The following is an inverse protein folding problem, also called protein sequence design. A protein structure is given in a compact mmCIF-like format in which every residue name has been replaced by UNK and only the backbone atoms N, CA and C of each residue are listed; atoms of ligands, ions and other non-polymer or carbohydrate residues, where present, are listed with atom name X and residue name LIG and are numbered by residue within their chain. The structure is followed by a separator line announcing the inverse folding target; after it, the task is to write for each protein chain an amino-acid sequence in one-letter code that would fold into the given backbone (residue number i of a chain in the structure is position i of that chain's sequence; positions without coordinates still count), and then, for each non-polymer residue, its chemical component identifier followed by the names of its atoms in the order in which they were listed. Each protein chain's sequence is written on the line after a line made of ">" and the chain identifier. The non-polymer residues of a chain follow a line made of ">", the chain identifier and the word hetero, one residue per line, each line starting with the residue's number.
data_IF_267720159927
#
_entry.id   IF_267720159927
#
_cell.length_a   1.000
_cell.length_b   1.000
_cell.length_c   1.000
_cell.angle_alpha   90.00
_cell.angle_beta   90.00
_cell.angle_gamma   90.00
#
_symmetry.space_group_name_H-M   'P 1'
#
loop_
_entity.id
_entity.type
_entity.pdbx_description
1 polymer ?
#
# COMPACT_ATOMS: atom_id res chain seq x y z
N UNK A 1 38.88 3.49 33.46
CA UNK A 1 38.70 3.22 34.41
C UNK A 1 37.95 1.88 35.10
N UNK A 2 38.00 0.83 35.37
CA UNK A 2 37.77 -0.51 35.76
C UNK A 2 36.05 -0.17 35.85
N UNK A 3 35.61 0.89 36.86
CA UNK A 3 34.62 0.87 37.17
C UNK A 3 33.38 1.47 36.14
N UNK A 4 33.91 2.11 35.30
CA UNK A 4 33.53 2.28 34.25
C UNK A 4 32.84 1.25 33.12
N UNK A 5 33.53 0.49 32.76
CA UNK A 5 33.33 -1.30 32.39
C UNK A 5 32.68 -2.04 32.69
N UNK A 6 33.07 -2.06 34.33
CA UNK A 6 31.68 -2.85 34.92
C UNK A 6 30.35 -2.15 34.92
N UNK A 7 30.26 -1.11 34.82
CA UNK A 7 28.81 -0.41 34.96
C UNK A 7 28.17 -0.37 33.57
N UNK A 8 28.99 -0.81 32.88
CA UNK A 8 28.80 -0.42 31.50
C UNK A 8 28.30 -2.09 30.96
N UNK A 9 29.04 -3.10 31.31
CA UNK A 9 28.95 -4.45 31.45
C UNK A 9 27.51 -4.36 32.45
N UNK A 10 27.36 -4.24 33.19
CA UNK A 10 25.77 -4.50 34.33
C UNK A 10 24.72 -3.76 33.53
N UNK A 11 24.71 -2.49 33.04
CA UNK A 11 23.33 -2.12 32.16
C UNK A 11 23.55 -2.89 30.70
N UNK A 12 24.27 -3.17 30.01
CA UNK A 12 24.27 -4.19 28.62
C UNK A 12 23.49 -5.26 29.16
N UNK A 13 24.09 -6.38 30.44
CA UNK A 13 22.95 -7.40 31.24
C UNK A 13 21.78 -6.80 30.99
N UNK A 14 21.70 -6.03 31.68
CA UNK A 14 20.26 -5.52 32.52
C UNK A 14 19.82 -5.08 30.61
N UNK A 15 20.25 -4.48 29.93
CA UNK A 15 19.20 -3.88 29.11
C UNK A 15 18.78 -5.59 27.84
N UNK A 16 19.81 -6.33 28.00
CA UNK A 16 19.62 -7.73 27.08
C UNK A 16 18.28 -8.90 28.34
N UNK A 17 18.28 -8.57 29.42
CA UNK A 17 17.43 -9.12 29.85
C UNK A 17 15.84 -8.70 30.12
N UNK A 18 15.62 -7.29 29.86
CA UNK A 18 14.62 -6.96 29.34
C UNK A 18 14.17 -6.66 28.02
N UNK A 19 15.25 -6.88 26.95
CA UNK A 19 14.81 -7.52 25.41
C UNK A 19 14.74 -8.68 25.50
N UNK A 20 14.89 -9.95 26.00
CA UNK A 20 14.81 -11.05 25.73
C UNK A 20 13.01 -11.34 26.92
N UNK A 21 12.71 -10.35 27.83
CA UNK A 21 11.62 -10.23 28.47
C UNK A 21 10.40 -10.10 27.52
N UNK A 22 10.80 -8.53 27.14
CA UNK A 22 9.89 -8.39 25.88
C UNK A 22 9.95 -9.25 24.83
N UNK A 23 10.78 -10.22 24.41
CA UNK A 23 10.62 -11.13 23.06
C UNK A 23 10.16 -12.18 23.73
N UNK A 24 9.63 -12.72 24.79
CA UNK A 24 8.93 -13.83 25.10
C UNK A 24 7.24 -13.47 25.79
N UNK A 25 7.49 -12.30 26.04
CA UNK A 25 6.09 -11.51 26.68
C UNK A 25 5.45 -11.04 24.83
N UNK A 26 5.94 -10.92 24.19
CA UNK A 26 5.81 -10.75 22.47
C UNK A 26 5.45 -12.10 21.88
N UNK A 27 5.94 -12.93 21.96
CA UNK A 27 6.00 -14.69 21.74
C UNK A 27 4.41 -15.11 22.31
N UNK A 28 4.06 -14.87 23.25
CA UNK A 28 2.86 -15.41 23.75
C UNK A 28 1.91 -14.49 23.99
N UNK A 29 1.82 -13.35 23.29
CA UNK A 29 0.43 -12.24 23.04
C UNK A 29 0.50 -11.41 24.69
N UNK A 30 1.32 -11.87 25.31
CA UNK A 30 1.07 -10.92 26.66
C UNK A 30 1.40 -9.52 27.00
N UNK A 31 2.14 -9.01 25.97
CA UNK A 31 2.73 -7.70 26.16
C UNK A 31 1.74 -6.85 26.24
N UNK A 32 2.17 -5.95 27.20
CA UNK A 32 0.94 -4.88 27.01
C UNK A 32 1.50 -3.34 25.82
N UNK A 33 0.71 -3.76 24.80
CA UNK A 33 0.16 -2.77 23.75
C UNK A 33 0.37 -1.04 24.54
N UNK A 34 0.96 0.02 24.53
CA UNK A 34 0.05 1.02 24.73
C UNK A 34 -1.01 1.82 23.57
N UNK A 35 -1.70 2.64 24.27
CA UNK A 35 -3.46 3.25 23.32
C UNK A 35 -3.16 4.40 24.15
N UNK A 36 -2.29 5.46 24.70
CA UNK A 36 -2.83 6.67 25.51
C UNK A 36 -2.94 7.70 23.82
N UNK A 37 -2.68 7.31 23.13
CA UNK A 37 -1.79 8.51 21.93
C UNK A 37 -2.84 7.85 20.74
N UNK A 38 -3.79 7.02 20.96
CA UNK A 38 -4.64 6.06 20.23
C UNK A 38 -6.24 6.80 19.86
N UNK A 39 -6.69 7.70 18.75
CA UNK A 39 -7.37 8.33 18.52
C UNK A 39 -8.45 7.25 18.14
N UNK A 40 -9.78 7.00 18.99
CA UNK A 40 -10.86 6.24 18.82
C UNK A 40 -10.60 5.33 19.78
N UNK A 41 -9.61 5.02 20.27
CA UNK A 41 -9.57 3.85 21.41
C UNK A 41 -9.33 4.79 22.97
N UNK A 42 -9.33 3.96 24.08
CA UNK A 42 -8.78 4.27 25.57
C UNK A 42 -8.70 3.00 25.98
N UNK A 43 -8.26 3.02 27.13
CA UNK A 43 -7.91 1.84 28.48
C UNK A 43 -8.76 1.62 29.25
N UNK A 44 -9.93 0.24 29.17
CA UNK A 44 -10.52 0.08 30.09
C UNK A 44 -9.72 -0.42 31.62
N UNK A 45 -10.36 -0.56 32.66
CA UNK A 45 -10.04 -0.49 34.10
C UNK A 45 -9.15 -1.86 34.20
N UNK A 46 -9.22 -3.05 33.30
CA UNK A 46 -8.35 -4.23 32.60
C UNK A 46 -6.66 -3.62 32.21
N UNK A 47 -6.67 -2.88 31.47
CA UNK A 47 -6.03 -2.38 30.25
C UNK A 47 -6.19 -2.52 29.01
N UNK A 48 -7.20 -3.30 28.82
CA UNK A 48 -8.11 -3.80 27.43
C UNK A 48 -8.11 -2.87 26.29
N UNK A 49 -8.40 -2.26 25.05
CA UNK A 49 -8.87 -1.72 24.78
C UNK A 49 -10.02 -1.67 24.39
N UNK A 50 -10.52 -0.57 24.26
CA UNK A 50 -11.92 -0.05 24.26
C UNK A 50 -12.04 0.75 23.14
N UNK A 51 -12.90 0.81 22.76
CA UNK A 51 -13.41 1.79 21.49
C UNK A 51 -14.33 2.85 21.98
N UNK A 52 -14.23 4.34 21.36
CA UNK A 52 -14.87 5.28 21.94
C UNK A 52 -15.36 6.03 20.78
N UNK A 53 -17.28 5.55 20.82
CA UNK A 53 -18.30 5.50 19.37
C UNK A 53 -17.65 6.72 18.55
N UNK A 54 -17.86 8.24 19.27
CA UNK A 54 -17.90 9.04 18.62
C UNK A 54 -16.55 9.47 17.84
N UNK A 55 -15.47 9.00 18.43
CA UNK A 55 -13.65 9.12 17.67
C UNK A 55 -13.74 8.03 16.62
N UNK A 56 -14.85 6.63 17.04
CA UNK A 56 -14.86 5.75 15.81
C UNK A 56 -15.48 6.25 14.60
N UNK A 57 -16.41 6.61 14.71
CA UNK A 57 -17.70 6.98 13.50
C UNK A 57 -16.20 8.19 12.59
N UNK A 58 -15.63 9.37 13.13
CA UNK A 58 -14.65 9.62 12.64
C UNK A 58 -13.56 9.11 12.18
N UNK A 59 -13.06 8.22 12.54
CA UNK A 59 -11.80 7.02 12.10
C UNK A 59 -12.42 6.44 10.83
N UNK A 60 -13.65 6.05 10.94
CA UNK A 60 -14.77 5.01 9.83
C UNK A 60 -14.36 6.07 8.65
N UNK A 61 -14.78 7.36 9.21
CA UNK A 61 -14.77 8.25 7.33
C UNK A 61 -13.66 8.89 7.02
N UNK A 62 -12.54 9.06 7.65
CA UNK A 62 -11.43 9.50 6.97
C UNK A 62 -11.09 8.19 6.61
N UNK A 63 -11.11 6.96 6.64
CA UNK A 63 -10.96 5.62 5.58
C UNK A 63 -11.86 5.87 4.53
N UNK A 64 -13.23 5.96 4.98
CA UNK A 64 -14.00 6.18 3.83
C UNK A 64 -13.33 7.22 2.63
N UNK A 65 -13.40 7.93 3.12
CA UNK A 65 -13.12 9.46 2.08
C UNK A 65 -11.66 9.02 1.54
N UNK A 66 -10.51 8.48 2.40
CA UNK A 66 -9.41 8.53 1.75
C UNK A 66 -9.59 7.18 0.31
N UNK A 67 -10.34 6.17 0.83
CA UNK A 67 -10.46 5.15 -0.11
C UNK A 67 -11.12 5.67 -1.34
N UNK A 68 -12.24 7.22 -1.03
CA UNK A 68 -13.04 7.49 -2.10
C UNK A 68 -11.65 8.56 -3.01
N UNK A 69 -11.03 8.58 -2.76
CA UNK A 69 -9.71 9.52 -3.38
C UNK A 69 -9.48 10.55 -2.29
N UNK A 70 -9.83 10.98 -1.66
CA UNK A 70 -9.55 12.53 -0.94
C UNK A 70 -8.17 12.42 -0.50
N UNK A 71 -7.13 13.39 -0.63
CA UNK A 71 -5.48 13.78 -0.19
C UNK A 71 -6.03 13.82 1.13
N UNK A 72 -4.38 13.57 2.22
CA UNK A 72 -4.41 13.59 3.17
C UNK A 72 -4.57 14.95 3.45
N UNK A 73 -4.19 16.09 2.65
CA UNK A 73 -4.57 17.76 2.88
C UNK A 73 -6.14 17.48 2.95
N UNK A 74 -6.87 17.38 1.99
CA UNK A 74 -8.53 17.45 2.37
C UNK A 74 -8.92 16.99 3.49
N UNK A 75 -8.51 16.47 4.29
CA UNK A 75 -9.04 14.95 5.18
C UNK A 75 -8.18 16.08 6.43
N UNK A 76 -7.35 16.67 6.47
CA UNK A 76 -7.12 17.78 7.19
C UNK A 76 -7.71 18.63 7.30
N UNK A 77 -8.64 19.25 6.58
CA UNK A 77 -9.01 20.60 5.83
C UNK A 77 -10.59 19.77 6.46
N UNK A 78 -11.10 18.94 6.38
CA UNK A 78 -12.18 18.28 6.78
C UNK A 78 -12.37 18.43 8.19
N UNK A 79 -11.31 18.08 8.95
CA UNK A 79 -11.01 17.82 10.09
C UNK A 79 -11.38 19.21 10.72
N UNK A 80 -10.52 19.95 10.48
CA UNK A 80 -10.79 21.53 10.75
C UNK A 80 -11.80 22.10 10.92
N UNK A 81 -12.19 22.52 9.55
CA UNK A 81 -13.90 22.58 9.53
C UNK A 81 -14.99 22.16 10.00
N UNK A 82 -15.00 20.71 10.30
CA UNK A 82 -15.83 20.35 11.38
C UNK A 82 -15.60 20.57 12.82
N UNK A 83 -14.38 20.82 12.87
CA UNK A 83 -13.91 21.58 14.33
C UNK A 83 -13.35 20.33 15.61
N UNK A 84 -12.87 19.35 14.89
CA UNK A 84 -12.45 18.01 15.34
C UNK A 84 -11.37 18.01 15.96
N UNK A 85 -11.41 18.00 17.71
CA UNK A 85 -10.40 17.79 18.25
C UNK A 85 -9.35 16.85 18.02
N UNK A 86 -7.80 16.70 17.88
CA UNK A 86 -7.35 15.68 18.60
C UNK A 86 -6.93 14.82 19.47
N UNK A 87 -6.52 13.87 19.89
CA UNK A 87 -6.21 12.95 21.15
C UNK A 87 -5.66 14.53 21.86
N UNK A 88 -5.05 14.78 21.82
CA UNK A 88 -4.59 15.99 22.53
C UNK A 88 -5.27 17.72 22.83
N UNK A 89 -6.56 17.19 22.56
CA UNK A 89 -7.39 18.29 22.89
C UNK A 89 -7.05 19.96 21.84
N UNK A 90 -6.19 19.39 20.70
CA UNK A 90 -5.64 20.87 19.78
C UNK A 90 -6.68 20.73 18.72
N UNK A 91 -7.32 21.78 18.29
CA UNK A 91 -7.87 22.03 16.78
C UNK A 91 -6.86 21.45 15.17
N UNK A 92 -5.56 21.81 15.64
CA UNK A 92 -4.91 21.57 14.42
C UNK A 92 -4.58 20.15 14.20
N UNK A 93 -4.90 19.75 13.00
CA UNK A 93 -4.45 18.45 12.51
C UNK A 93 -3.20 18.22 11.95
N UNK A 94 -2.29 17.37 11.95
CA UNK A 94 -1.24 17.42 10.76
C UNK A 94 -1.45 16.24 9.82
N UNK A 95 -1.05 16.14 8.68
CA UNK A 95 -0.60 15.16 7.33
C UNK A 95 -0.16 14.15 8.07
N UNK A 96 0.96 13.96 8.64
CA UNK A 96 1.28 12.93 10.04
C UNK A 96 0.54 12.37 10.70
N UNK A 97 -0.35 13.12 11.12
CA UNK A 97 -1.56 11.86 12.41
C UNK A 97 -2.19 11.58 11.53
N UNK A 98 -2.73 12.19 10.61
CA UNK A 98 -3.84 11.20 9.69
C UNK A 98 -3.12 9.88 8.90
N UNK A 99 -1.70 10.43 8.45
CA UNK A 99 -1.05 9.52 8.21
C UNK A 99 -1.26 8.02 9.02
N UNK A 100 -0.49 8.66 9.94
CA UNK A 100 -0.38 7.82 11.40
C UNK A 100 -1.94 6.95 11.00
N UNK A 101 -3.01 7.40 11.77
CA UNK A 101 -4.30 7.13 11.98
C UNK A 101 -4.11 5.72 10.73
N UNK A 102 -4.30 6.14 9.24
CA UNK A 102 -4.78 5.25 8.15
C UNK A 102 -3.86 3.81 7.56
N UNK A 103 -2.35 3.87 8.38
CA UNK A 103 -1.35 3.08 8.20
C UNK A 103 -1.28 2.20 9.57
N UNK A 104 -1.91 2.40 10.65
CA UNK A 104 -1.53 1.98 11.90
C UNK A 104 -2.70 0.65 11.80
N UNK A 105 -2.02 -0.34 11.83
CA UNK A 105 -3.07 -1.99 11.62
C UNK A 105 -3.77 -2.43 12.66
N UNK A 106 -3.62 -1.26 14.08
CA UNK A 106 -4.40 -1.37 15.31
C UNK A 106 -5.72 -0.89 15.47
N UNK A 107 -5.97 0.05 14.50
CA UNK A 107 -7.72 0.55 13.95
C UNK A 107 -8.16 -0.87 12.76
N UNK A 108 -7.62 -2.08 12.46
CA UNK A 108 -8.32 -3.05 11.96
C UNK A 108 -8.20 -4.32 13.44
N UNK A 109 -7.79 -3.66 14.64
CA UNK A 109 -7.92 -4.99 15.49
C UNK A 109 -6.39 -6.15 15.55
N UNK A 110 -5.59 -5.41 14.76
CA UNK A 110 -4.20 -6.11 14.55
C UNK A 110 -3.09 -5.50 15.45
N UNK A 111 -2.21 -6.01 15.87
CA UNK A 111 -1.44 -5.23 16.48
C UNK A 111 0.55 -5.91 15.96
N UNK A 112 1.07 -5.10 15.64
CA UNK A 112 2.56 -5.43 14.90
C UNK A 112 3.51 -4.85 16.22
N UNK A 113 4.27 -5.84 17.19
CA UNK A 113 5.39 -5.54 17.57
C UNK A 113 6.64 -5.07 17.17
N UNK A 114 7.72 -4.72 17.93
CA UNK A 114 8.80 -4.56 17.41
C UNK A 114 9.30 -4.13 16.28
N UNK A 115 8.43 -3.40 15.64
CA UNK A 115 8.47 -1.83 14.86
C UNK A 115 10.00 -1.25 15.12
N UNK A 116 10.34 -0.81 15.77
CA UNK A 116 11.75 0.10 16.77
C UNK A 116 12.03 -1.08 17.48
N UNK A 117 13.96 -0.89 17.20
CA UNK A 117 14.27 -1.19 18.59
C UNK A 117 15.74 -0.44 18.81
N UNK A 118 16.27 -0.52 19.64
CA UNK A 118 17.56 1.08 20.06
C UNK A 118 18.43 -0.04 19.80
N UNK A 119 19.41 0.61 19.21
CA UNK A 119 20.82 -0.01 18.44
C UNK A 119 22.00 -0.17 19.62
N UNK A 120 21.75 0.83 20.96
CA UNK A 120 22.68 1.22 21.68
C UNK A 120 22.75 1.39 23.23
N UNK A 121 22.98 0.69 24.03
CA UNK A 121 22.29 1.26 25.27
C UNK A 121 22.81 2.30 25.72
N UNK A 122 23.90 3.04 25.19
CA UNK A 122 24.54 4.42 25.80
C UNK A 122 23.91 5.39 25.32
N UNK A 123 23.80 5.29 24.05
CA UNK A 123 23.21 6.37 22.94
C UNK A 123 21.81 6.34 22.85
N UNK A 124 20.93 5.16 23.26
CA UNK A 124 19.69 5.25 23.50
C UNK A 124 18.88 5.19 22.13
N UNK A 125 19.42 5.49 21.01
CA UNK A 125 19.00 5.54 19.78
C UNK A 125 18.26 4.31 19.39
N UNK A 126 16.76 5.12 19.07
CA UNK A 126 15.99 4.42 18.23
C UNK A 126 15.69 4.43 16.59
N UNK A 127 15.62 3.23 16.05
CA UNK A 127 15.71 2.57 14.71
C UNK A 127 14.55 2.05 14.51
N UNK A 128 13.79 2.41 13.21
CA UNK A 128 13.19 1.60 12.69
C UNK A 128 13.58 0.00 12.42
N UNK A 129 12.71 -1.18 12.58
CA UNK A 129 13.20 -2.32 12.44
C UNK A 129 12.74 -2.79 10.73
N UNK A 130 13.51 -2.72 10.22
CA UNK A 130 13.48 -3.22 8.67
C UNK A 130 14.42 -4.75 8.08
N UNK A 131 13.51 -5.50 9.76
CA UNK A 131 14.11 -7.01 9.64
C UNK A 131 15.17 -7.15 10.17
N UNK A 132 15.53 -6.44 11.00
CA UNK A 132 17.21 -6.47 12.01
C UNK A 132 16.68 -7.77 13.44
N UNK A 133 15.52 -7.60 13.55
CA UNK A 133 15.31 -8.07 14.50
C UNK A 133 13.78 -8.65 13.87
N UNK A 134 13.32 -9.70 14.95
CA UNK A 134 12.21 -10.43 14.92
C UNK A 134 10.94 -9.66 15.25
N UNK A 135 9.85 -9.19 14.28
CA UNK A 135 8.65 -9.17 14.70
C UNK A 135 7.61 -9.91 14.66
N UNK A 136 6.64 -9.57 15.81
CA UNK A 136 5.87 -10.27 16.33
C UNK A 136 3.91 -9.49 16.05
N UNK A 137 3.11 -10.30 15.07
CA UNK A 137 2.20 -9.96 14.44
C UNK A 137 1.41 -10.68 15.05
N UNK A 138 0.27 -10.13 15.79
CA UNK A 138 -0.38 -10.57 16.54
C UNK A 138 -2.05 -10.28 15.90
N UNK A 139 -2.84 -11.02 15.43
CA UNK A 139 -3.99 -10.92 14.80
C UNK A 139 -5.18 -10.35 15.71
N UNK A 140 -6.34 -9.94 15.21
CA UNK A 140 -7.53 -10.04 16.12
C UNK A 140 -7.35 -9.97 17.82
N UNK A 141 -6.13 -9.12 18.11
CA UNK A 141 -6.12 -8.49 19.56
C UNK A 141 -7.15 -8.01 19.89
N UNK A 142 -7.88 -7.10 19.75
CA UNK A 142 -9.16 -6.32 20.06
C UNK A 142 -9.81 -5.68 18.84
N UNK A 143 -11.34 -5.22 19.54
CA UNK A 143 -12.07 -4.75 18.31
C UNK A 143 -11.61 -3.80 17.65
N UNK A 144 -11.45 -4.24 16.10
CA UNK A 144 -11.47 -3.28 15.10
C UNK A 144 -12.11 -2.19 14.95
N UNK A 145 -12.03 -0.86 14.88
CA UNK A 145 -12.71 0.06 14.08
C UNK A 145 -13.46 0.22 12.70
N UNK A 146 -12.82 -0.36 12.12
CA UNK A 146 -12.36 -0.75 10.60
C UNK A 146 -12.08 -1.98 9.86
N UNK A 147 -12.77 -2.71 9.22
CA UNK A 147 -12.62 -4.20 8.78
C UNK A 147 -11.39 -3.91 8.18
N UNK A 148 -10.65 -5.00 8.11
CA UNK A 148 -9.30 -5.57 7.64
C UNK A 148 -9.64 -5.20 6.13
N UNK A 149 -10.54 -5.41 5.53
CA UNK A 149 -11.04 -5.33 3.76
C UNK A 149 -10.61 -3.86 3.56
N UNK A 150 -11.06 -2.91 4.47
CA UNK A 150 -10.79 -1.43 4.08
C UNK A 150 -9.57 -1.09 4.84
N UNK A 151 -9.00 -1.36 5.73
CA UNK A 151 -7.78 -1.16 5.76
C UNK A 151 -6.54 -1.43 4.62
N UNK A 152 -6.44 -2.52 4.42
CA UNK A 152 -5.85 -2.80 3.04
C UNK A 152 -6.43 -2.08 2.00
N UNK A 153 -7.70 -1.77 1.66
CA UNK A 153 -7.68 -1.35 0.14
C UNK A 153 -7.39 0.28 0.51
N UNK A 154 -6.95 0.76 1.71
CA UNK A 154 -6.44 2.70 2.30
C UNK A 154 -4.84 2.04 2.06
N UNK A 155 -4.18 0.95 2.23
CA UNK A 155 -3.19 0.40 1.98
C UNK A 155 -2.70 0.23 0.76
N UNK A 156 -3.61 -0.48 0.19
CA UNK A 156 -3.29 -0.35 -1.20
C UNK A 156 -3.47 0.99 -2.20
N UNK A 157 -3.96 1.88 -1.93
CA UNK A 157 -4.22 2.75 -2.52
C UNK A 157 -2.77 4.22 -2.44
N UNK A 158 -2.91 3.75 -0.87
CA UNK A 158 -1.51 4.60 -0.62
C UNK A 158 -0.22 4.12 -1.14
N UNK A 159 -0.12 2.71 -1.60
CA UNK A 159 1.00 2.24 -2.54
C UNK A 159 1.26 2.72 -3.48
N UNK A 160 -0.21 2.90 -4.30
CA UNK A 160 -0.88 2.81 -5.70
C UNK A 160 -0.07 4.67 -6.23
N UNK A 161 -0.66 5.36 -5.01
CA UNK A 161 -0.33 6.98 -4.82
C UNK A 161 1.44 7.01 -5.05
N UNK A 162 2.22 6.49 -4.01
CA UNK A 162 3.59 6.39 -3.93
C UNK A 162 4.03 5.86 -5.00
N UNK A 163 3.97 5.01 -5.77
CA UNK A 163 4.04 4.28 -7.42
C UNK A 163 4.19 5.23 -8.05
N UNK A 164 2.94 6.08 -8.35
CA UNK A 164 3.14 6.87 -9.02
C UNK A 164 4.03 8.08 -9.32
N UNK A 165 4.58 8.68 -7.86
CA UNK A 165 6.24 9.37 -7.56
C UNK A 165 7.08 8.35 -8.33
N UNK A 166 7.28 8.37 -9.26
CA UNK A 166 8.37 7.20 -10.24
C UNK A 166 9.65 8.45 -9.76
N UNK A 167 10.58 8.01 -9.12
CA UNK A 167 11.92 8.90 -8.91
C UNK A 167 12.20 9.11 -10.69
N UNK A 168 11.96 10.55 -11.16
CA UNK A 168 12.69 10.67 -12.33
C UNK A 168 14.49 9.98 -11.88
N UNK A 169 14.62 9.03 -12.68
CA UNK A 169 16.44 9.04 -12.73
C UNK A 169 17.15 10.13 -13.60
N UNK A 170 16.46 11.80 -13.95
CA UNK A 170 17.14 12.50 -14.19
C UNK A 170 17.04 14.07 -14.10
N UNK A 171 15.81 13.97 -12.59
CA UNK A 171 15.26 15.14 -12.10
C UNK A 171 14.87 15.10 -10.31
N UNK A 172 15.47 15.69 -9.64
CA UNK A 172 15.14 15.81 -8.55
C UNK A 172 13.97 16.83 -8.01
N UNK A 173 12.81 16.26 -8.73
CA UNK A 173 11.70 17.45 -9.35
C UNK A 173 10.95 16.28 -7.50
N UNK A 174 11.45 16.81 -6.48
CA UNK A 174 9.95 16.24 -5.22
C UNK A 174 8.80 16.97 -5.43
N UNK A 175 8.48 17.64 -6.17
CA UNK A 175 6.64 18.18 -5.62
C UNK A 175 6.16 16.68 -6.62
N UNK A 176 5.23 16.46 -5.50
CA UNK A 176 3.79 15.56 -5.68
C UNK A 176 2.95 15.53 -6.76
N UNK A 177 3.02 14.91 -8.15
CA UNK A 177 1.65 15.63 -8.92
C UNK A 177 0.27 15.01 -8.77
N UNK A 178 0.00 14.06 -7.62
CA UNK A 178 -0.97 14.14 -6.97
C UNK A 178 -1.98 15.03 -6.67
N UNK A 179 -3.13 15.50 -7.47
CA UNK A 179 -4.19 16.34 -6.65
C UNK A 179 -5.50 15.60 -6.31
N UNK A 180 -6.67 15.56 -5.06
CA UNK A 180 -7.57 15.39 -4.73
C UNK A 180 -8.47 16.23 -6.03
N UNK A 181 -8.07 16.85 -6.06
CA UNK A 181 -8.96 17.83 -7.16
C UNK A 181 -9.34 17.04 -8.41
N UNK A 182 -8.50 17.01 -9.16
CA UNK A 182 -9.33 16.17 -10.39
C UNK A 182 -8.09 15.33 -10.58
N UNK A 183 -9.58 14.37 -11.15
CA UNK A 183 -9.28 12.52 -11.21
C UNK A 183 -8.44 12.15 -12.43
N UNK A 184 -8.16 12.90 -13.39
CA UNK A 184 -7.33 12.45 -14.12
C UNK A 184 -5.25 13.25 -13.98
N UNK A 185 -5.75 13.84 -12.52
CA UNK A 185 -4.13 13.81 -12.35
C UNK A 185 -2.98 12.96 -12.09
N UNK A 186 -3.67 11.73 -11.68
CA UNK A 186 -2.79 10.61 -11.53
C UNK A 186 -3.30 9.59 -12.70
N UNK A 187 -3.88 9.92 -13.14
CA UNK A 187 -4.48 8.55 -14.13
C UNK A 187 -4.37 8.74 -15.38
N UNK A 188 -4.51 10.14 -16.14
CA UNK A 188 -3.65 10.42 -17.45
C UNK A 188 -1.97 10.21 -17.82
N UNK A 189 -2.44 9.60 -18.36
CA UNK A 189 -0.62 9.21 -19.18
C UNK A 189 -0.33 9.40 -20.17
N UNK A 190 0.77 9.67 -20.76
CA UNK A 190 1.41 9.76 -22.11
C UNK A 190 2.24 8.47 -22.78
N UNK A 191 1.08 8.00 -24.01
CA UNK A 191 1.32 6.96 -24.47
C UNK A 191 3.16 6.74 -25.28
N UNK A 192 3.64 7.77 -25.38
CA UNK A 192 5.16 7.97 -25.77
C UNK A 192 5.79 7.65 -24.69
N UNK A 193 5.99 7.89 -23.73
CA UNK A 193 6.75 8.63 -22.24
C UNK A 193 6.88 7.95 -21.13
N UNK A 194 5.33 7.75 -20.99
CA UNK A 194 4.79 6.65 -20.12
C UNK A 194 4.76 8.28 -18.39
N UNK A 195 4.86 9.08 -18.98
CA UNK A 195 5.11 10.36 -17.79
C UNK A 195 3.70 10.73 -17.55
N UNK A 196 3.28 11.07 -16.47
CA UNK A 196 1.56 11.73 -16.29
C UNK A 196 1.80 13.12 -17.02
N UNK A 197 0.33 13.09 -17.83
CA UNK A 197 0.09 14.09 -17.82
C UNK A 197 -0.49 15.39 -16.58
N UNK A 198 -0.45 16.84 -16.84
CA UNK A 198 -0.39 18.23 -15.73
C UNK A 198 -1.69 18.77 -16.26
N UNK A 199 -2.64 19.23 -15.70
CA UNK A 199 -3.39 20.24 -16.10
C UNK A 199 -2.71 21.71 -15.88
N UNK A 200 -2.78 22.82 -16.87
CA UNK A 200 -2.23 23.66 -17.44
C UNK A 200 -3.23 24.88 -17.31
N UNK A 201 -3.05 26.21 -17.32
CA UNK A 201 -4.09 27.05 -17.58
C UNK A 201 -4.01 27.76 -19.22
N UNK A 202 -3.63 27.76 -19.83
CA UNK A 202 -3.33 28.46 -21.61
C UNK A 202 -4.29 29.62 -21.66
N UNK A 203 -3.45 30.63 -21.94
CA UNK A 203 -4.25 31.84 -22.31
C UNK A 203 -4.14 32.06 -24.24
N UNK A 204 -5.17 32.64 -24.80
CA UNK A 204 -5.43 32.73 -26.11
C UNK A 204 -6.03 33.87 -26.15
N UNK A 205 -6.24 34.52 -27.08
CA UNK A 205 -6.72 35.86 -26.94
C UNK A 205 -7.86 36.23 -25.67
N UNK A 206 -6.71 36.81 -25.04
CA UNK A 206 -7.44 37.31 -23.55
C UNK A 206 -8.49 36.20 -22.61
N UNK A 207 -8.53 34.82 -23.41
CA UNK A 207 -9.69 33.48 -22.69
C UNK A 207 -8.41 33.13 -22.16
N UNK A 208 -9.05 32.51 -20.55
CA UNK A 208 -8.23 31.22 -20.04
C UNK A 208 -9.35 30.20 -19.71
N UNK A 209 -8.34 28.81 -20.43
CA UNK A 209 -8.91 27.66 -20.72
C UNK A 209 -7.81 26.43 -20.18
N UNK A 210 -8.92 25.70 -19.48
CA UNK A 210 -7.57 24.36 -19.05
C UNK A 210 -7.16 23.70 -20.06
N UNK A 211 -5.89 22.90 -20.10
CA UNK A 211 -5.70 21.69 -20.58
C UNK A 211 -4.40 21.04 -20.40
N UNK A 212 -4.42 19.85 -20.30
CA UNK A 212 -3.73 18.83 -20.31
C UNK A 212 -2.18 18.45 -21.28
N UNK A 213 -1.34 18.51 -20.79
CA UNK A 213 0.50 18.65 -21.33
C UNK A 213 0.77 17.30 -20.29
N UNK A 214 1.74 16.84 -21.39
CA UNK A 214 2.74 15.98 -20.88
C UNK A 214 3.66 16.42 -19.82
N UNK A 215 3.91 16.12 -19.09
CA UNK A 215 4.67 16.49 -17.92
C UNK A 215 6.15 16.53 -18.66
N UNK A 216 6.98 15.52 -18.92
CA UNK A 216 8.02 15.25 -19.40
C UNK A 216 8.58 16.49 -20.35
N UNK A 217 7.72 16.79 -21.13
CA UNK A 217 7.33 17.83 -21.97
C UNK A 217 7.23 19.12 -21.74
N UNK A 218 6.44 19.55 -20.60
CA UNK A 218 6.62 20.36 -20.25
C UNK A 218 7.98 21.42 -19.27
N UNK A 219 8.54 20.09 -18.54
CA UNK A 219 9.86 20.47 -18.13
C UNK A 219 10.96 20.25 -18.66
N UNK A 220 11.10 19.58 -19.94
CA UNK A 220 12.34 19.34 -20.84
C UNK A 220 11.82 19.23 -22.28
N UNK A 221 11.01 20.13 -22.54
CA UNK A 221 10.72 20.31 -23.82
C UNK A 221 11.02 18.83 -24.92
N UNK A 222 11.47 19.10 -25.81
CA UNK A 222 10.96 17.89 -27.09
C UNK A 222 12.29 16.73 -26.50
N UNK A 223 13.17 16.76 -25.60
CA UNK A 223 14.01 16.06 -25.29
C UNK A 223 13.90 14.78 -24.42
N UNK A 224 12.63 13.91 -24.76
CA UNK A 224 12.36 13.16 -23.84
C UNK A 224 11.05 12.67 -24.39
N UNK A 225 10.40 13.64 -24.88
CA UNK A 225 8.71 13.09 -25.52
C UNK A 225 8.67 14.34 -27.06
N UNK A 226 8.77 13.42 -27.84
CA UNK A 226 8.67 14.65 -28.85
C UNK A 226 7.19 14.64 -29.68
N UNK A 227 6.09 13.72 -29.45
CA UNK A 227 5.04 13.54 -30.12
C UNK A 227 3.26 14.01 -28.96
N UNK A 228 3.92 14.17 -27.58
CA UNK A 228 2.86 14.34 -26.99
C UNK A 228 2.05 15.50 -27.37
N UNK A 229 0.53 15.37 -27.37
CA UNK A 229 -0.40 16.43 -27.41
C UNK A 229 -0.54 17.45 -26.36
N UNK A 230 -1.08 18.29 -26.94
CA UNK A 230 -1.41 19.25 -25.95
C UNK A 230 -3.06 19.03 -25.93
N UNK A 231 -4.21 18.91 -24.90
CA UNK A 231 -5.19 18.58 -25.10
C UNK A 231 -5.81 19.28 -24.71
N UNK A 232 -7.02 19.75 -24.43
CA UNK A 232 -8.32 20.43 -23.85
C UNK A 232 -8.86 19.80 -22.83
N UNK A 233 -9.18 20.35 -21.69
CA UNK A 233 -10.07 19.27 -21.04
C UNK A 233 -10.92 19.21 -21.65
N UNK A 234 -11.96 20.11 -21.67
CA UNK A 234 -13.53 19.87 -21.89
C UNK A 234 -13.77 18.75 -23.13
N UNK A 235 -12.85 18.61 -24.36
CA UNK A 235 -12.63 17.60 -25.59
C UNK A 235 -12.58 16.05 -24.56
N UNK A 236 -11.02 16.08 -23.85
CA UNK A 236 -10.77 14.98 -22.72
C UNK A 236 -12.13 14.26 -21.96
N UNK A 237 -12.58 15.36 -21.17
CA UNK A 237 -13.87 15.09 -20.45
C UNK A 237 -15.17 14.24 -21.38
N UNK A 238 -15.56 14.68 -22.22
CA UNK A 238 -16.68 14.25 -23.08
C UNK A 238 -16.26 12.74 -23.97
N UNK A 239 -14.79 12.61 -24.35
CA UNK A 239 -14.54 11.39 -24.57
C UNK A 239 -14.25 10.43 -23.76
N UNK A 240 -13.73 10.72 -22.59
CA UNK A 240 -14.01 10.00 -21.80
C UNK A 240 -15.22 9.24 -21.05
N UNK A 241 -16.27 10.39 -20.86
CA UNK A 241 -17.31 9.47 -20.80
C UNK A 241 -18.17 9.18 -21.60
N UNK A 242 -17.98 9.62 -23.00
CA UNK A 242 -18.24 8.67 -24.26
C UNK A 242 -17.94 7.12 -24.12
N UNK A 243 -16.47 6.91 -23.40
CA UNK A 243 -15.82 5.38 -23.22
C UNK A 243 -16.49 5.00 -22.42
N UNK A 244 -16.94 5.64 -20.87
CA UNK A 244 -17.29 4.91 -20.10
C UNK A 244 -18.91 4.54 -20.41
N UNK A 245 -19.88 5.59 -21.11
CA UNK A 245 -21.19 5.41 -21.18
C UNK A 245 -20.87 4.00 -22.21
N UNK A 246 -20.67 3.86 -22.92
CA UNK A 246 -20.38 2.69 -24.06
C UNK A 246 -19.80 1.88 -23.79
N UNK A 247 -19.25 1.77 -22.22
CA UNK A 247 -18.77 0.20 -21.74
C UNK A 247 -20.22 0.15 -20.43
N UNK A 248 -20.80 0.87 -20.22
CA UNK A 248 -21.92 0.71 -19.54
C UNK A 248 -23.27 0.03 -20.31
N UNK A 249 -23.56 0.40 -21.47
CA UNK A 249 -24.47 0.17 -22.16
C UNK A 249 -24.35 -1.29 -22.32
N UNK A 250 -23.36 -1.89 -22.53
CA UNK A 250 -23.07 -3.23 -22.50
C UNK A 250 -22.56 -3.96 -21.12
N UNK A 251 -23.35 -3.85 -19.64
CA UNK A 251 -22.39 -4.10 -18.60
C UNK A 251 -22.71 -5.69 -18.82
N UNK A 252 -23.14 -6.82 -19.36
CA UNK A 252 -22.99 -8.37 -19.26
C UNK A 252 -21.60 -8.39 -19.96
N UNK A 253 -21.55 -7.96 -21.01
CA UNK A 253 -20.12 -8.17 -21.78
C UNK A 253 -19.05 -7.10 -21.15
N UNK A 254 -18.61 -6.49 -20.56
CA UNK A 254 -17.69 -5.43 -19.30
C UNK A 254 -17.42 -6.56 -18.26
N UNK A 255 -18.72 -7.27 -17.74
CA UNK A 255 -18.59 -8.38 -16.62
C UNK A 255 -18.10 -9.47 -16.85
N UNK A 256 -18.20 -9.82 -17.92
CA UNK A 256 -17.49 -11.03 -18.64
C UNK A 256 -15.91 -10.65 -19.10
N UNK A 257 -15.69 -9.61 -19.81
CA UNK A 257 -14.42 -9.35 -20.38
C UNK A 257 -13.35 -8.95 -18.64
N UNK A 258 -13.89 -8.48 -17.59
CA UNK A 258 -13.42 -8.44 -16.16
C UNK A 258 -13.01 -9.44 -15.96
N UNK A 259 -13.94 -10.47 -15.62
CA UNK A 259 -14.07 -12.11 -15.51
C UNK A 259 -13.04 -12.55 -15.90
N UNK A 260 -12.88 -12.45 -17.42
CA UNK A 260 -12.10 -13.37 -18.35
C UNK A 260 -10.37 -12.70 -18.20
N UNK A 261 -10.00 -11.10 -18.00
CA UNK A 261 -8.76 -10.86 -17.34
C UNK A 261 -8.37 -11.19 -16.54
N UNK A 262 -9.61 -11.46 -15.10
CA UNK A 262 -9.10 -11.61 -14.13
C UNK A 262 -8.79 -13.05 -13.97
N UNK A 263 -9.27 -14.36 -14.49
CA UNK A 263 -8.93 -15.55 -14.90
C UNK A 263 -7.38 -15.50 -15.11
N UNK A 264 -7.42 -14.34 -16.53
CA UNK A 264 -5.63 -15.02 -17.20
C UNK A 264 -4.74 -14.31 -16.05
N UNK A 265 -4.57 -13.30 -15.30
CA UNK A 265 -4.20 -13.07 -14.15
C UNK A 265 -4.05 -13.81 -12.76
N UNK A 266 -4.68 -15.00 -12.43
CA UNK A 266 -4.95 -15.83 -11.68
C UNK A 266 -4.60 -17.38 -12.35
N UNK A 267 -4.60 -17.33 -13.46
CA UNK A 267 -3.69 -18.61 -14.23
C UNK A 267 -2.44 -19.03 -12.97
N UNK A 268 -2.43 -20.17 -12.46
CA UNK A 268 -0.93 -20.50 -11.30
C UNK A 268 -0.11 -20.48 -12.67
N UNK A 269 1.01 -20.17 -12.12
CA UNK A 269 2.52 -19.88 -13.10
C UNK A 269 2.90 -21.41 -12.65
N UNK A 270 2.30 -22.31 -14.09
CA UNK A 270 2.69 -23.80 -14.10
C UNK A 270 4.48 -23.74 -13.87
N UNK A 271 4.81 -24.67 -12.80
CA UNK A 271 5.54 -25.13 -12.46
C UNK A 271 5.98 -25.41 -10.85
N UNK A 272 4.60 -24.89 -10.05
CA UNK A 272 4.63 -25.13 -8.52
C UNK A 272 4.22 -26.42 -8.28
N UNK A 273 5.49 -27.49 -8.17
CA UNK A 273 5.68 -28.62 -7.76
C UNK A 273 5.04 -29.04 -5.74
N UNK A 274 5.35 -28.21 -4.83
CA UNK A 274 5.24 -28.18 -3.52
C UNK A 274 3.71 -27.39 -3.52
N UNK A 275 2.97 -28.12 -2.18
CA UNK A 275 1.88 -27.03 -1.49
C UNK A 275 2.59 -26.58 -0.42
N UNK A 276 2.26 -25.14 -0.23
CA UNK A 276 2.74 -24.51 1.48
C UNK A 276 3.01 -25.21 2.31
N UNK A 277 2.04 -26.21 2.62
CA UNK A 277 2.14 -27.34 4.31
C UNK A 277 2.84 -28.25 3.48
N UNK A 278 3.70 -28.37 2.44
CA UNK A 278 4.78 -29.55 2.09
C UNK A 278 5.72 -28.47 2.30
N UNK A 279 5.54 -27.74 1.68
CA UNK A 279 7.08 -26.81 2.48
C UNK A 279 7.51 -26.59 3.70
N UNK A 280 6.22 -26.08 4.46
CA UNK A 280 6.26 -25.60 5.85
C UNK A 280 7.34 -27.17 6.22
N UNK A 281 6.50 -28.29 6.30
CA UNK A 281 6.94 -29.47 6.79
C UNK A 281 8.57 -29.84 6.47
N UNK A 282 8.36 -29.51 4.92
CA UNK A 282 10.10 -30.05 4.67
C UNK A 282 11.06 -29.09 5.83
N UNK A 283 10.29 -28.09 5.70
CA UNK A 283 11.41 -26.73 6.36
C UNK A 283 11.70 -27.39 8.04
N UNK A 284 10.29 -27.95 8.56
CA UNK A 284 10.49 -28.20 10.15
C UNK A 284 11.95 -29.37 9.66
N UNK A 285 11.50 -30.43 9.36
CA UNK A 285 12.25 -31.77 8.74
C UNK A 285 13.88 -31.05 8.66
N UNK A 286 14.35 -30.13 7.86
CA UNK A 286 15.48 -29.38 7.67
C UNK A 286 15.79 -28.94 9.31
N UNK A 287 15.79 -28.41 9.84
CA UNK A 287 15.60 -27.77 10.96
C UNK A 287 15.61 -29.19 12.03
N UNK A 288 14.82 -29.77 12.18
CA UNK A 288 15.61 -31.29 13.01
C UNK A 288 16.76 -31.59 12.40
N UNK A 289 17.36 -31.94 11.01
CA UNK A 289 18.31 -32.45 10.67
C UNK A 289 19.77 -32.09 11.20
N UNK A 290 19.27 -30.34 10.57
CA UNK A 290 20.67 -29.35 11.21
C UNK A 290 21.00 -29.63 12.62
N UNK A 291 19.85 -29.64 13.86
CA UNK A 291 20.23 -29.94 14.82
C UNK A 291 20.69 -30.86 15.54
N UNK A 292 20.48 -32.11 14.40
CA UNK A 292 21.14 -33.15 14.83
C UNK A 292 22.19 -32.98 14.85
N UNK A 293 22.71 -32.70 13.15
CA UNK A 293 23.96 -32.20 12.85
C UNK A 293 24.96 -31.93 13.87
N UNK A 294 24.20 -30.52 14.05
CA UNK A 294 25.04 -29.91 15.22
C UNK A 294 25.52 -30.32 16.55
N UNK A 295 24.81 -31.63 17.05
CA UNK A 295 24.37 -32.36 18.45
C UNK A 295 26.03 -33.53 18.02
N UNK A 296 25.98 -33.76 16.57
CA UNK A 296 27.00 -35.25 16.43
C UNK A 296 28.46 -34.22 16.12
N UNK A 297 28.26 -32.80 15.42
CA UNK A 297 29.45 -32.36 15.05
C UNK A 297 30.15 -31.88 16.41
N UNK A 298 30.21 -32.51 17.63
CA UNK A 298 31.12 -32.15 18.61
C UNK A 298 32.24 -32.99 18.38
N UNK A 299 32.54 -33.65 17.66
CA UNK A 299 33.78 -34.41 17.52
C UNK A 299 34.88 -33.97 16.75
N UNK A 300 36.08 -33.95 16.42
CA UNK A 300 36.88 -32.75 15.76
C UNK A 300 37.18 -34.08 14.38
N UNK A 301 36.79 -35.12 14.39
CA UNK A 301 37.79 -35.77 12.68
C UNK A 301 37.26 -35.49 12.10
N UNK A 302 35.65 -34.88 11.85
CA UNK A 302 34.44 -35.27 10.62
C UNK A 302 34.22 -33.86 10.30
N UNK A 303 35.25 -32.88 10.41
CA UNK A 303 34.67 -31.29 10.51
C UNK A 303 34.25 -30.97 8.62
N UNK A 304 35.08 -31.82 8.33
CA UNK A 304 34.85 -31.25 6.37
C UNK A 304 33.60 -31.67 5.93
N UNK A 305 32.89 -32.92 6.40
CA UNK A 305 32.34 -33.98 5.94
C UNK A 305 30.87 -33.00 6.50
N UNK A 306 30.88 -32.74 8.10
CA UNK A 306 30.08 -31.83 8.32
C UNK A 306 29.28 -30.49 7.60
N UNK A 307 30.68 -29.95 7.04
CA UNK A 307 30.54 -28.45 6.76
C UNK A 307 29.56 -28.84 5.32
N UNK A 308 30.03 -29.70 4.58
CA UNK A 308 29.31 -29.60 3.37
C UNK A 308 27.51 -30.45 3.62
N UNK A 309 27.47 -31.12 4.49
CA UNK A 309 25.85 -31.55 4.89
C UNK A 309 25.02 -30.01 5.24
N UNK A 310 25.94 -29.02 6.16
CA UNK A 310 25.19 -27.90 6.72
C UNK A 310 25.37 -26.85 5.17
N UNK A 311 26.33 -26.82 4.54
CA UNK A 311 25.92 -25.94 3.38
C UNK A 311 24.80 -26.54 2.38
N UNK A 312 24.42 -28.04 2.21
CA UNK A 312 23.43 -28.49 1.23
C UNK A 312 22.14 -28.18 2.28
N UNK A 313 22.05 -28.54 3.65
CA UNK A 313 20.87 -27.95 4.04
C UNK A 313 20.46 -26.48 4.27
N UNK A 314 21.40 -26.03 4.48
CA UNK A 314 20.99 -24.79 4.27
C UNK A 314 20.41 -23.74 3.05
N UNK A 315 21.54 -24.32 2.23
CA UNK A 315 20.76 -24.12 0.49
C UNK A 315 19.47 -24.60 0.81
N UNK A 316 19.05 -25.57 0.81
CA UNK A 316 17.65 -26.42 0.49
C UNK A 316 16.62 -25.42 1.03
N UNK A 317 17.14 -25.23 2.58
CA UNK A 317 16.21 -24.66 3.52
C UNK A 317 16.00 -22.74 2.69
N UNK A 318 16.68 -21.90 2.22
CA UNK A 318 16.49 -21.29 1.50
C UNK A 318 15.87 -21.14 0.09
N UNK A 319 16.15 -22.08 -0.88
CA UNK A 319 15.21 -22.34 -1.80
C UNK A 319 14.04 -22.68 -0.94
N UNK A 320 13.62 -23.28 -0.04
CA UNK A 320 12.25 -23.38 0.01
C UNK A 320 11.65 -22.03 0.78
N UNK A 321 12.56 -21.36 1.76
CA UNK A 321 11.90 -19.93 2.18
C UNK A 321 11.76 -19.09 0.80
N UNK A 322 12.03 -19.05 -0.05
CA UNK A 322 12.08 -17.92 -1.68
C UNK A 322 10.69 -18.77 -2.17
N UNK A 323 10.72 -20.05 -2.31
CA UNK A 323 9.17 -20.63 -2.90
C UNK A 323 8.52 -20.48 -2.11
N UNK A 324 8.19 -20.59 -0.67
CA UNK A 324 7.24 -19.93 0.17
C UNK A 324 6.89 -18.46 0.30
N UNK A 325 7.84 -17.41 -0.26
CA UNK A 325 7.84 -16.41 -0.31
C UNK A 325 7.17 -16.26 -1.53
N UNK A 326 7.62 -16.55 -2.40
CA UNK A 326 6.51 -16.28 -3.97
C UNK A 326 5.53 -17.12 -4.11
N UNK A 327 4.99 -18.39 -3.43
CA UNK A 327 3.57 -18.28 -3.32
C UNK A 327 2.54 -17.89 -2.15
N UNK A 328 3.06 -17.12 -1.20
CA UNK A 328 2.72 -15.87 -0.29
C UNK A 328 2.44 -14.67 -1.15
N UNK A 329 3.19 -13.93 -1.84
CA UNK A 329 2.96 -12.92 -3.08
C UNK A 329 2.01 -13.21 -4.09
N UNK A 330 1.80 -14.18 -4.52
CA UNK A 330 1.01 -14.68 -5.51
C UNK A 330 -0.09 -14.64 -5.06
N UNK A 331 -0.68 -15.37 -3.97
CA UNK A 331 -1.83 -15.48 -2.95
C UNK A 331 -2.53 -14.30 -2.75
N UNK A 332 -1.47 -13.24 -2.35
CA UNK A 332 -1.52 -11.75 -1.77
C UNK A 332 -2.07 -11.27 -3.10
N UNK A 333 -1.48 -11.52 -4.08
CA UNK A 333 -1.78 -10.94 -5.50
C UNK A 333 -3.21 -11.43 -5.93
N UNK A 334 -3.60 -12.57 -5.90
CA UNK A 334 -4.99 -13.03 -6.30
C UNK A 334 -5.92 -12.64 -5.39
N UNK A 335 -5.81 -12.20 -4.00
CA UNK A 335 -6.88 -11.79 -3.25
C UNK A 335 -7.05 -10.38 -2.86
N UNK A 336 -5.72 -9.61 -3.87
CA UNK A 336 -5.73 -8.20 -4.25
C UNK A 336 -6.89 -7.81 -5.88
N UNK A 337 -6.49 -8.90 -6.77
CA UNK A 337 -6.81 -8.84 -8.10
C UNK A 337 -8.84 -9.19 -7.83
N UNK A 338 -8.90 -10.01 -6.82
CA UNK A 338 -9.99 -10.30 -6.07
C UNK A 338 -10.87 -9.49 -5.83
N UNK A 339 -10.11 -8.57 -4.52
CA UNK A 339 -11.11 -7.29 -4.34
C UNK A 339 -11.13 -5.99 -5.08
N UNK A 340 -10.20 -6.18 -6.00
CA UNK A 340 -10.32 -5.07 -7.38
C UNK A 340 -11.85 -5.39 -8.03
N UNK A 341 -12.01 -6.51 -8.20
CA UNK A 341 -12.82 -7.41 -8.99
C UNK A 341 -14.26 -6.76 -8.12
N UNK A 342 -14.28 -7.43 -7.20
CA UNK A 342 -15.46 -7.30 -6.18
C UNK A 342 -15.91 -5.55 -6.38
N UNK A 343 -14.80 -4.23 -6.40
CA UNK A 343 -14.68 -2.94 -6.03
C UNK A 343 -15.52 -2.40 -7.91
N UNK A 344 -14.81 -3.28 -8.69
CA UNK A 344 -15.12 -2.82 -10.01
C UNK A 344 -16.74 -3.23 -10.22
N UNK A 345 -16.98 -4.27 -9.54
CA UNK A 345 -18.17 -5.01 -10.06
C UNK A 345 -19.44 -3.72 -9.48
N UNK A 346 -19.29 -3.43 -7.58
CA UNK A 346 -19.72 -3.11 -7.61
C UNK A 346 -20.45 -1.36 -7.50
N UNK A 347 -19.04 -0.75 -8.39
CA UNK A 347 -18.53 0.01 -8.98
C UNK A 347 -19.71 0.23 -10.41
N UNK A 348 -19.67 -0.75 -11.27
CA UNK A 348 -20.63 -0.99 -12.36
C UNK A 348 -22.07 -0.83 -12.16
N UNK A 349 -21.92 -1.36 -11.07
CA UNK A 349 -23.96 -1.62 -10.25
C UNK A 349 -24.35 -0.65 -9.62
N UNK A 350 -24.01 -0.06 -9.16
CA UNK A 350 -23.78 1.52 -8.51
C UNK A 350 -24.27 2.77 -9.15
N UNK A 351 -23.54 2.48 -10.82
CA UNK A 351 -23.20 3.39 -11.59
C UNK A 351 -24.92 3.50 -12.58
N UNK A 352 -25.24 4.80 -12.39
CA UNK A 352 -26.50 5.42 -13.33
C UNK A 352 -26.31 4.52 -14.62
N UNK A 353 -27.47 4.07 -15.08
CA UNK A 353 -27.17 4.09 -16.79
C UNK A 353 -26.31 4.56 -17.58
N UNK A 354 -25.91 5.99 -17.79
CA UNK A 354 -25.42 6.67 -18.21
C UNK A 354 -25.37 7.85 -17.49
N UNK A 355 -23.89 8.37 -17.38
CA UNK A 355 -23.30 9.33 -16.61
C UNK A 355 -23.24 10.78 -17.81
N UNK A 356 -24.45 11.85 -17.70
CA UNK A 356 -24.19 12.87 -18.50
C UNK A 356 -23.42 14.18 -17.78
N UNK A 357 -22.98 14.18 -16.67
CA UNK A 357 -21.99 14.75 -16.34
C UNK A 357 -20.72 14.82 -15.76
N UNK A 358 -19.89 15.43 -16.16
CA UNK A 358 -18.71 14.85 -15.31
C UNK A 358 -18.33 15.28 -13.94
N UNK A 359 -18.18 13.80 -13.64
CA UNK A 359 -18.36 13.79 -11.90
C UNK A 359 -17.15 13.22 -11.63
N UNK A 360 -15.69 13.42 -11.12
CA UNK A 360 -14.47 13.54 -10.44
C UNK A 360 -14.56 12.63 -9.55
N UNK A 361 -15.44 11.98 -8.47
CA UNK A 361 -15.40 10.92 -7.85
C UNK A 361 -15.93 9.63 -8.76
N UNK A 362 -17.18 9.94 -9.40
CA UNK A 362 -17.77 8.76 -10.32
C UNK A 362 -16.14 8.43 -11.23
N UNK A 363 -15.56 9.23 -11.94
CA UNK A 363 -14.55 8.87 -13.08
C UNK A 363 -13.18 8.44 -12.09
N UNK A 364 -13.00 8.52 -10.92
CA UNK A 364 -12.03 7.63 -10.05
C UNK A 364 -12.39 6.84 -9.84
N UNK A 365 -14.01 6.14 -9.18
CA UNK A 365 -14.38 4.62 -8.80
C UNK A 365 -14.68 3.88 -10.69
N UNK A 366 -14.40 4.31 -11.51
CA UNK A 366 -14.79 3.59 -12.63
C UNK A 366 -13.19 3.56 -13.18
N UNK A 367 -12.75 4.69 -13.89
CA UNK A 367 -11.54 4.45 -14.94
C UNK A 367 -10.02 4.39 -13.50
N UNK A 368 -9.13 3.89 -14.03
CA UNK A 368 -7.86 2.99 -13.68
C UNK A 368 -6.96 3.76 -14.41
N UNK A 369 -6.79 4.07 -15.03
CA UNK A 369 -6.04 4.60 -16.26
C UNK A 369 -6.85 5.05 -17.79
N UNK A 370 -5.91 6.32 -18.09
CA UNK A 370 -6.13 6.83 -19.39
C UNK A 370 -4.69 6.96 -20.26
N UNK A 371 -4.50 6.97 -21.28
CA UNK A 371 -3.44 6.91 -21.97
C UNK A 371 -3.74 7.64 -22.98
N UNK A 372 -3.15 8.53 -23.49
CA UNK A 372 -3.06 9.45 -24.56
C UNK A 372 -2.34 8.58 -25.77
N UNK A 373 -2.68 8.16 -26.64
CA UNK A 373 -1.75 7.42 -27.69
C UNK A 373 -1.57 8.88 -29.17
N UNK A 374 -2.75 9.77 -29.51
CA UNK A 374 -2.49 10.27 -30.17
C UNK A 374 -3.39 11.96 -29.92
N UNK A 375 -2.79 12.87 -31.10
CA UNK A 375 -3.89 14.13 -30.73
C UNK A 375 -5.66 13.85 -30.58
N UNK A 376 -5.77 12.28 -31.83
CA UNK A 376 -7.43 12.33 -31.98
C UNK A 376 -7.55 11.15 -30.99
N UNK A 377 -6.56 10.35 -30.47
CA UNK A 377 -7.19 8.55 -29.98
C UNK A 377 -6.57 8.98 -28.55
N UNK A 378 -7.49 8.50 -27.78
CA UNK A 378 -6.74 7.50 -26.02
C UNK A 378 -7.65 6.28 -26.16
N UNK A 379 -7.12 5.63 -24.96
CA UNK A 379 -6.96 4.39 -24.66
C UNK A 379 -7.50 4.90 -23.15
N UNK A 380 -8.69 4.39 -22.71
CA UNK A 380 -9.80 4.27 -21.21
C UNK A 380 -9.53 3.17 -20.86
N UNK A 381 -8.38 2.52 -19.90
CA UNK A 381 -8.34 1.61 -18.85
C UNK A 381 -9.58 1.77 -17.65
N UNK A 382 -10.57 0.73 -17.65
CA UNK A 382 -11.32 0.40 -16.86
C UNK A 382 -11.02 -0.47 -15.61
N UNK A 383 -11.22 0.08 -14.06
CA UNK A 383 -10.81 -1.05 -13.19
C UNK A 383 -11.76 -2.06 -13.57
N UNK A 384 -10.21 -3.33 -13.67
CA UNK A 384 -10.95 -4.84 -13.66
C UNK A 384 -10.05 -5.21 -15.18
N UNK A 385 -9.37 -3.77 -16.05
CA UNK A 385 -8.69 -4.59 -16.62
C UNK A 385 -9.30 -4.10 -18.31
N UNK A 386 -10.54 -3.86 -18.23
CA UNK A 386 -10.90 -3.75 -19.39
C UNK A 386 -10.69 -2.21 -20.31
N UNK A 387 -10.41 -2.22 -21.53
CA UNK A 387 -9.55 -0.95 -22.20
C UNK A 387 -10.40 -0.76 -23.46
N UNK A 388 -10.95 0.47 -23.50
CA UNK A 388 -11.68 1.13 -24.48
C UNK A 388 -10.95 2.02 -25.39
N UNK A 389 -10.71 1.80 -26.88
CA UNK A 389 -10.08 2.84 -27.83
C UNK A 389 -11.33 4.25 -27.79
N UNK A 390 -11.00 5.25 -27.90
CA UNK A 390 -12.07 6.55 -27.90
C UNK A 390 -11.50 7.55 -28.59
N UNK A 391 -11.92 8.00 -29.88
CA UNK A 391 -11.36 9.14 -30.34
C UNK A 391 -11.71 10.71 -29.99
N UNK A 392 -10.78 11.34 -29.86
CA UNK A 392 -11.09 12.96 -29.21
C UNK A 392 -11.89 13.41 -30.29
N UNK A 393 -13.27 13.84 -30.65
CA UNK A 393 -13.82 14.29 -31.48
C UNK A 393 -13.89 15.40 -30.99
N UNK A 394 -13.82 16.51 -31.86
CA UNK A 394 -13.50 18.44 -31.24
C UNK A 394 -14.25 18.86 -32.17
#
# INVERSE_FOLDING_TARGET
>A
TMYGAMAQSESESISGNIRRGRQMHAKVGTLKVPCYRLYGYEKDTEGKFRVIPEQAEIVRELYKRYASGASLRNLQDWLEENQIKTVLGESKWTTTSIKSILTNEKYCGDVLLQKTFCTDVISKKIVKNVGQMAQYYMPDHHEGIVSREQYNAVKAEMARRSALRSPSKSAVTGRSCYTSKYALSDRLVCGECGTLYRRCTWTSRGRKYPVWRCTSRLNYGTKYCHDSPTIKEELLQAAILAAINSAMSNKPALLDLIKNAVSLELLPVQGQTMSLADIERRLTQLDEQFQRLLAEAIDPEDKEACNAQFAEILAEQTALKKQKEEILQSSTDADRVSIRMKQAEQAIENAASTITEWNENAVRQIVERVTILSADEILVQIKGGAEIKQRLEG
#
